data_IF_216034086863
#
_entry.id   IF_216034086863
#
_cell.length_a   1.000
_cell.length_b   1.000
_cell.length_c   1.000
_cell.angle_alpha   90.00
_cell.angle_beta   90.00
_cell.angle_gamma   90.00
#
_symmetry.space_group_name_H-M   'P 1'
#
loop_
_entity.id
_entity.type
_entity.pdbx_description
1 polymer ?
#
# COMPACT_ATOMS: atom_id res chain seq x y z
N UNK A 1 14.48 28.21 8.04
CA UNK A 1 14.20 27.01 8.38
C UNK A 1 13.76 25.87 7.07
N UNK A 2 15.36 25.19 6.54
CA UNK A 2 14.65 24.20 5.60
C UNK A 2 14.13 23.19 6.23
N UNK A 3 12.95 22.72 6.32
CA UNK A 3 12.03 21.65 6.24
C UNK A 3 13.46 20.03 5.77
N UNK A 4 13.36 19.56 7.02
CA UNK A 4 14.20 18.14 6.42
C UNK A 4 13.17 17.14 6.03
N UNK A 5 12.13 17.18 5.49
CA UNK A 5 11.22 15.99 5.84
C UNK A 5 11.51 14.85 5.33
N UNK A 6 11.17 13.86 6.00
CA UNK A 6 11.86 12.57 5.63
C UNK A 6 11.09 12.04 4.78
N UNK A 7 11.92 10.96 4.11
CA UNK A 7 11.48 10.72 2.52
C UNK A 7 9.77 9.94 2.56
N UNK A 8 9.00 9.80 2.06
CA UNK A 8 8.03 9.28 1.60
C UNK A 8 7.89 8.03 1.65
N UNK A 9 7.46 7.30 2.82
CA UNK A 9 7.33 5.69 2.77
C UNK A 9 6.16 5.32 2.06
N UNK A 10 6.66 4.60 0.75
CA UNK A 10 5.58 3.63 0.37
C UNK A 10 5.72 1.90 0.73
N UNK A 11 4.20 1.41 0.88
CA UNK A 11 3.62 -0.14 1.32
C UNK A 11 3.91 -0.56 0.06
N UNK A 12 4.39 -2.12 -0.22
CA UNK A 12 4.84 -3.29 -1.01
C UNK A 12 3.62 -4.07 -0.68
N UNK A 13 2.73 -4.20 -0.98
CA UNK A 13 1.49 -5.57 -0.60
C UNK A 13 1.66 -6.39 -1.48
N UNK A 14 1.88 -7.74 -1.46
CA UNK A 14 2.30 -8.74 -1.85
C UNK A 14 0.98 -9.77 -1.50
N UNK A 15 0.37 -10.75 -2.10
CA UNK A 15 -1.16 -11.26 -2.28
C UNK A 15 -2.15 -10.14 -1.80
N UNK A 16 -2.12 -9.00 -2.74
CA UNK A 16 -3.18 -7.86 -2.27
C UNK A 16 -4.56 -8.32 -2.82
N UNK A 17 -4.97 -9.41 -3.47
CA UNK A 17 -5.78 -9.61 -4.62
C UNK A 17 -7.27 -10.18 -3.63
N UNK A 18 -6.59 -10.77 -2.25
CA UNK A 18 -7.80 -11.35 -1.35
C UNK A 18 -7.76 -11.31 0.32
N UNK A 19 -8.11 -12.03 0.85
CA UNK A 19 -8.14 -12.33 2.44
C UNK A 19 -7.51 -11.14 3.71
N UNK A 20 -6.16 -11.47 3.60
CA UNK A 20 -5.37 -10.17 4.48
C UNK A 20 -4.76 -9.42 4.15
N UNK A 21 -3.90 -9.47 2.30
CA UNK A 21 -3.62 -8.55 1.92
C UNK A 21 -4.28 -7.77 1.96
N UNK A 22 -5.49 -7.69 1.13
CA UNK A 22 -6.27 -6.93 0.77
C UNK A 22 -7.35 -6.14 2.06
N UNK A 23 -7.16 -6.49 3.05
CA UNK A 23 -7.71 -6.04 4.28
C UNK A 23 -6.28 -4.61 4.70
N UNK A 24 -5.04 -5.34 4.63
CA UNK A 24 -4.30 -4.56 4.95
C UNK A 24 -3.80 -3.29 4.19
N UNK A 25 -3.92 -3.53 2.35
CA UNK A 25 -3.78 -2.68 1.72
C UNK A 25 -4.84 -1.36 1.95
N UNK A 26 -6.23 -1.64 1.97
CA UNK A 26 -7.38 -0.77 2.56
C UNK A 26 -6.86 0.40 3.84
N UNK A 27 -6.61 -0.92 4.94
CA UNK A 27 -6.30 0.16 6.01
C UNK A 27 -5.11 0.94 5.96
N UNK A 28 -3.93 0.42 4.88
CA UNK A 28 -2.56 1.09 4.53
C UNK A 28 -3.23 2.40 4.15
N UNK A 29 -4.11 2.23 3.23
CA UNK A 29 -4.47 3.45 1.81
C UNK A 29 -4.98 4.39 2.82
N UNK A 30 -6.04 4.24 3.58
CA UNK A 30 -6.97 4.56 4.57
C UNK A 30 -6.03 6.04 5.31
N UNK A 31 -5.34 5.44 5.73
CA UNK A 31 -4.20 6.12 6.92
C UNK A 31 -3.44 6.84 6.00
N UNK A 32 -3.52 7.14 4.42
CA UNK A 32 -3.00 7.92 3.88
C UNK A 32 -1.99 7.43 3.26
N UNK A 33 -1.41 6.10 3.56
CA UNK A 33 0.62 5.89 2.50
C UNK A 33 -0.07 5.82 1.28
N UNK A 34 1.23 6.05 0.59
CA UNK A 34 0.83 5.02 -0.85
C UNK A 34 1.56 4.15 -1.12
N UNK A 35 0.65 3.08 -1.28
CA UNK A 35 0.13 1.81 -1.61
C UNK A 35 1.11 1.01 -2.85
N UNK A 36 1.42 0.12 -2.88
CA UNK A 36 1.42 -0.76 -4.30
C UNK A 36 1.37 -2.09 -3.94
N UNK A 37 0.25 -2.79 -4.82
CA UNK A 37 -0.56 -3.76 -4.79
C UNK A 37 -0.02 -4.97 -6.01
N UNK A 38 0.83 -6.15 -5.21
CA UNK A 38 1.32 -6.86 -5.93
C UNK A 38 0.28 -8.36 -6.11
N UNK A 39 -0.14 -8.83 -7.17
CA UNK A 39 -0.98 -10.17 -6.98
C UNK A 39 -0.66 -10.99 -8.74
N UNK A 40 -1.55 -11.86 -9.06
CA UNK A 40 -1.57 -12.76 -9.95
C UNK A 40 -2.52 -12.55 -10.90
N UNK A 41 -3.94 -11.91 -10.20
CA UNK A 41 -4.70 -11.38 -11.13
C UNK A 41 -4.90 -9.85 -10.98
N UNK A 42 -4.27 -9.20 -11.77
CA UNK A 42 -4.86 -8.01 -12.51
C UNK A 42 -5.84 -7.39 -11.91
N UNK A 43 -6.91 -8.53 -12.67
CA UNK A 43 -8.57 -7.98 -12.57
C UNK A 43 -9.13 -7.80 -11.58
N UNK A 44 -7.74 -8.37 -9.89
CA UNK A 44 -8.22 -8.26 -8.32
C UNK A 44 -8.06 -7.59 -7.79
N UNK A 45 -7.01 -6.39 -8.48
CA UNK A 45 -6.07 -5.53 -7.81
C UNK A 45 -6.74 -4.22 -7.50
#
# INVERSE_FOLDING_TARGET
MTDFTAPERIALITGATGGIGRAIAQQLAANGHRVVLAGRNAEML
#
